data_IF_008586869163
#
_entry.id   IF_008586869163
#
_cell.length_a   1.000
_cell.length_b   1.000
_cell.length_c   1.000
_cell.angle_alpha   90.00
_cell.angle_beta   90.00
_cell.angle_gamma   90.00
#
_symmetry.space_group_name_H-M   'P 1'
#
loop_
_entity.id
_entity.type
_entity.pdbx_description
1 polymer ?
#
# COMPACT_ATOMS: atom_id res chain seq x y z
N UNK A 1 9.86 -15.31 1.72
CA UNK A 1 8.74 -13.94 1.59
C UNK A 1 7.60 -14.47 2.52
N UNK A 2 7.38 -13.73 3.69
CA UNK A 2 6.35 -13.82 4.06
C UNK A 2 5.02 -12.64 3.41
N UNK A 3 4.10 -13.50 3.05
CA UNK A 3 2.86 -13.03 2.16
C UNK A 3 1.97 -13.23 2.71
N UNK A 4 0.81 -12.38 2.66
CA UNK A 4 -0.54 -12.27 3.11
C UNK A 4 -1.75 -11.56 2.63
N UNK A 5 -3.23 -11.61 2.50
CA UNK A 5 -4.25 -10.78 1.95
C UNK A 5 -5.16 -10.68 2.95
N UNK A 6 -5.82 -9.38 2.83
CA UNK A 6 -6.67 -9.44 3.59
C UNK A 6 -8.46 -8.82 2.87
N UNK A 7 -9.33 -9.39 3.34
CA UNK A 7 -10.50 -8.83 2.53
C UNK A 7 -11.07 -7.29 2.56
N UNK A 8 -10.44 -6.56 3.10
CA UNK A 8 -10.82 -5.05 3.45
C UNK A 8 -9.57 -3.84 2.77
N UNK A 9 -9.97 -3.20 2.17
CA UNK A 9 -9.66 -1.86 1.63
C UNK A 9 -10.42 -0.39 1.50
N UNK A 10 -9.83 0.47 0.67
CA UNK A 10 -10.63 1.71 0.09
C UNK A 10 -11.72 1.55 -0.44
N UNK A 11 -12.63 -0.30 -0.64
CA UNK A 11 -13.91 -0.08 -1.67
C UNK A 11 -14.51 -0.28 -0.02
N UNK A 12 -14.38 -1.03 1.37
CA UNK A 12 -14.60 -0.79 2.33
C UNK A 12 -15.55 0.29 2.72
N UNK A 13 -13.84 1.29 3.12
CA UNK A 13 -14.33 2.59 3.26
C UNK A 13 -15.39 3.54 2.66
N UNK A 14 -15.70 3.30 0.98
CA UNK A 14 -16.79 3.61 0.48
C UNK A 14 -18.05 3.59 0.91
N UNK A 15 -18.11 2.24 0.97
CA UNK A 15 -19.45 1.69 1.37
C UNK A 15 -19.80 1.81 3.00
N UNK A 16 -18.73 2.22 3.79
CA UNK A 16 -19.15 2.87 5.50
C UNK A 16 -19.44 4.09 4.98
N UNK A 17 -18.98 4.98 4.26
CA UNK A 17 -19.40 6.34 3.86
C UNK A 17 -20.59 6.43 3.27
N UNK A 18 -21.15 5.41 2.61
CA UNK A 18 -22.10 5.56 1.45
C UNK A 18 -23.64 4.80 2.49
N UNK A 19 -23.41 3.96 3.26
CA UNK A 19 -23.57 3.58 4.47
C UNK A 19 -24.77 4.88 5.76
N UNK A 20 -23.41 5.37 6.01
CA UNK A 20 -23.34 6.55 7.22
C UNK A 20 -23.94 7.92 6.59
N UNK A 21 -23.99 8.54 5.27
CA UNK A 21 -24.82 9.22 4.90
C UNK A 21 -25.42 9.16 3.81
N UNK A 22 -25.98 7.70 3.84
CA UNK A 22 -27.17 7.63 2.78
C UNK A 22 -26.74 7.75 1.36
N UNK A 23 -25.59 7.97 0.90
CA UNK A 23 -25.09 7.97 -0.11
C UNK A 23 -25.03 7.59 -1.15
N UNK A 24 -25.02 7.25 -2.77
CA UNK A 24 -24.95 6.48 -3.58
C UNK A 24 -23.45 6.30 -4.07
N UNK A 25 -22.87 4.80 -3.97
CA UNK A 25 -21.34 4.23 -4.03
C UNK A 25 -20.14 5.82 -5.00
N UNK A 26 -20.79 6.21 -6.11
CA UNK A 26 -20.17 7.11 -6.83
C UNK A 26 -19.50 8.43 -5.85
N UNK A 27 -20.85 8.59 -5.31
CA UNK A 27 -20.82 9.85 -4.69
C UNK A 27 -19.62 9.76 -3.60
N UNK A 28 -20.21 9.24 -2.48
CA UNK A 28 -19.30 8.47 -1.54
C UNK A 28 -17.34 8.29 -1.76
N UNK A 29 -17.41 7.86 -2.89
CA UNK A 29 -15.90 7.05 -3.67
C UNK A 29 -15.39 8.84 -3.89
N UNK A 30 -16.42 10.04 -4.32
CA UNK A 30 -15.93 11.12 -4.70
C UNK A 30 -15.48 11.76 -3.81
N UNK A 31 -16.46 12.16 -2.39
CA UNK A 31 -16.73 13.03 -1.33
C UNK A 31 -15.31 11.74 -0.26
N UNK A 32 -14.98 10.77 -0.19
CA UNK A 32 -13.75 10.12 -0.11
C UNK A 32 -12.49 10.67 -0.78
N UNK A 33 -12.21 11.02 -2.28
CA UNK A 33 -10.83 11.20 -2.86
C UNK A 33 -11.11 12.73 -2.69
N UNK A 34 -12.17 13.76 -2.29
CA UNK A 34 -11.75 15.20 -2.30
C UNK A 34 -11.81 15.40 -1.27
N UNK A 35 -12.19 15.08 -0.12
CA UNK A 35 -12.18 15.27 1.30
C UNK A 35 -11.75 14.50 2.27
N UNK A 36 -11.61 13.41 1.96
CA UNK A 36 -11.29 12.38 3.08
C UNK A 36 -9.94 12.86 3.51
N UNK A 37 -10.08 12.44 5.14
CA UNK A 37 -8.75 12.37 5.92
C UNK A 37 -8.47 11.56 6.71
N UNK A 38 -7.29 10.98 6.98
CA UNK A 38 -7.38 9.63 8.12
C UNK A 38 -7.25 9.88 9.33
N UNK A 39 -7.58 10.90 9.76
CA UNK A 39 -7.55 11.58 11.01
C UNK A 39 -7.80 12.80 11.28
N UNK A 40 -8.97 13.22 12.17
CA UNK A 40 -9.32 14.71 12.35
C UNK A 40 -8.24 15.40 12.73
N UNK A 41 -7.00 14.79 13.18
CA UNK A 41 -5.58 15.70 13.94
C UNK A 41 -4.81 16.48 12.62
N UNK A 42 -5.34 15.84 11.32
CA UNK A 42 -4.58 16.27 10.52
C UNK A 42 -5.60 17.33 9.59
N UNK A 43 -6.47 17.63 9.99
CA UNK A 43 -8.01 18.76 9.53
C UNK A 43 -7.28 20.30 10.16
N UNK A 44 -6.68 21.23 9.58
CA UNK A 44 -7.06 22.76 9.93
C UNK A 44 -8.06 23.69 10.71
N UNK A 45 -7.97 24.39 11.32
CA UNK A 45 -9.37 24.71 12.32
C UNK A 45 -10.49 25.05 11.34
N UNK A 46 -10.27 25.91 10.08
CA UNK A 46 -11.18 26.20 8.75
C UNK A 46 -11.90 25.10 8.44
N UNK A 47 -11.27 23.86 8.23
CA UNK A 47 -11.74 22.98 7.64
C UNK A 47 -12.50 21.87 8.82
N UNK A 48 -12.43 22.15 10.25
CA UNK A 48 -13.08 21.33 11.12
C UNK A 48 -14.40 22.14 11.39
N UNK A 49 -14.73 23.37 10.98
CA UNK A 49 -15.84 23.59 11.08
C UNK A 49 -16.53 23.63 9.26
N UNK A 50 -16.01 23.72 8.26
CA UNK A 50 -16.56 23.16 6.90
C UNK A 50 -17.19 21.41 6.79
N UNK A 51 -18.84 22.25 6.62
CA UNK A 51 -19.61 21.21 5.97
C UNK A 51 -19.50 21.19 4.71
N UNK A 52 -19.83 19.99 3.98
CA UNK A 52 -20.02 20.03 2.64
C UNK A 52 -21.51 20.04 2.30
N UNK A 53 -22.14 20.63 1.49
CA UNK A 53 -23.04 20.18 1.15
C UNK A 53 -23.74 19.06 -0.20
N UNK A 54 -23.64 17.95 -0.04
CA UNK A 54 -23.89 17.17 -1.17
C UNK A 54 -25.34 16.87 -1.54
N UNK A 55 -25.31 17.30 -3.11
CA UNK A 55 -26.90 17.16 -3.67
C UNK A 55 -26.73 15.75 -4.53
N UNK A 56 -28.12 15.23 -3.91
CA UNK A 56 -27.98 14.36 -4.49
C UNK A 56 -29.88 14.47 -5.93
N UNK A 57 -29.28 13.96 -6.64
CA UNK A 57 -29.72 14.35 -8.01
C UNK A 57 -30.59 13.18 -7.99
N UNK A 58 -31.73 12.86 -7.52
CA UNK A 58 -32.92 11.84 -7.69
C UNK A 58 -33.73 11.80 -8.93
N UNK A 59 -34.60 11.26 -9.83
CA UNK A 59 -35.25 11.42 -10.91
C UNK A 59 -36.70 11.87 -9.97
N UNK A 60 -36.93 11.68 -8.67
CA UNK A 60 -38.20 11.90 -8.29
C UNK A 60 -37.75 13.19 -6.88
N UNK A 61 -36.75 13.60 -6.67
CA UNK A 61 -36.47 14.47 -5.25
C UNK A 61 -34.85 14.87 -5.27
N UNK A 62 -34.58 16.31 -5.34
CA UNK A 62 -33.22 16.73 -4.87
C UNK A 62 -33.23 16.46 -3.58
N UNK A 63 -32.71 15.96 -3.02
CA UNK A 63 -32.07 15.87 -1.57
C UNK A 63 -30.61 16.21 -1.22
N UNK A 64 -30.41 17.40 -0.45
CA UNK A 64 -29.58 17.82 0.10
C UNK A 64 -28.51 17.09 1.27
N UNK A 65 -27.22 16.71 1.29
CA UNK A 65 -27.19 15.61 2.23
C UNK A 65 -26.23 16.41 3.00
N UNK A 66 -26.02 17.47 4.45
CA UNK A 66 -24.79 18.03 5.29
C UNK A 66 -23.35 16.85 5.63
N UNK A 67 -22.89 17.35 5.09
CA UNK A 67 -21.05 16.71 5.75
C UNK A 67 -20.72 17.25 6.36
N UNK A 68 -20.22 17.05 7.60
CA UNK A 68 -19.03 17.86 8.58
C UNK A 68 -18.04 17.01 8.13
N UNK A 69 -16.73 17.63 7.63
CA UNK A 69 -15.39 17.37 7.51
C UNK A 69 -14.80 16.28 8.93
N UNK A 70 -15.18 16.59 10.25
CA UNK A 70 -15.02 16.26 11.14
C UNK A 70 -15.79 14.83 11.26
N UNK A 71 -16.86 14.50 11.11
CA UNK A 71 -17.25 13.59 10.74
C UNK A 71 -16.99 12.21 9.95
N UNK A 72 -16.63 13.09 8.64
CA UNK A 72 -16.28 12.19 7.65
C UNK A 72 -14.84 11.70 8.17
N UNK A 73 -13.51 12.35 8.97
CA UNK A 73 -12.48 12.07 8.99
C UNK A 73 -12.72 11.02 10.26
N UNK A 74 -13.86 11.11 11.10
CA UNK A 74 -13.68 10.11 12.23
C UNK A 74 -14.14 8.75 11.74
N UNK A 75 -15.30 9.02 10.45
CA UNK A 75 -15.80 7.57 9.71
C UNK A 75 -14.31 6.96 9.16
N UNK A 76 -13.84 7.67 8.24
CA UNK A 76 -12.55 7.21 7.53
C UNK A 76 -11.47 6.84 9.04
N UNK A 77 -10.59 6.96 10.14
CA UNK A 77 -10.19 7.24 10.83
C UNK A 77 -10.72 5.55 11.22
N UNK A 78 -11.92 5.42 11.65
CA UNK A 78 -12.28 4.46 12.10
C UNK A 78 -12.30 3.32 10.99
N UNK A 79 -12.46 3.21 10.26
CA UNK A 79 -11.78 2.08 9.28
C UNK A 79 -10.82 1.72 9.02
N UNK A 80 -9.71 2.61 8.80
CA UNK A 80 -8.68 2.52 8.93
C UNK A 80 -7.61 2.17 10.09
N UNK A 81 -8.15 2.28 11.34
CA UNK A 81 -7.64 1.62 12.45
C UNK A 81 -8.44 0.33 12.81
N UNK A 82 -9.31 -0.36 11.97
CA UNK A 82 -9.52 -1.32 11.96
C UNK A 82 -8.86 -2.24 11.31
N UNK A 83 -8.59 -1.78 10.01
CA UNK A 83 -7.43 -2.33 8.49
C UNK A 83 -6.09 -2.47 9.61
N UNK A 84 -5.74 -1.57 10.19
CA UNK A 84 -4.23 -1.74 10.87
C UNK A 84 -4.41 -2.76 12.00
N UNK A 85 -5.51 -2.50 12.90
CA UNK A 85 -5.60 -3.67 13.55
C UNK A 85 -5.38 -5.26 13.25
N UNK A 86 -6.02 -5.16 12.11
CA UNK A 86 -6.38 -6.71 11.97
C UNK A 86 -4.98 -7.35 11.22
N UNK A 87 -4.23 -6.08 10.37
CA UNK A 87 -2.40 -6.04 9.61
C UNK A 87 -2.04 -6.54 10.97
N UNK A 88 -1.85 -5.93 12.34
CA UNK A 88 -1.05 -6.05 13.29
C UNK A 88 -1.33 -7.36 13.98
N UNK A 89 -2.35 -7.93 14.06
CA UNK A 89 -2.83 -9.22 14.62
C UNK A 89 -2.76 -10.08 13.96
N UNK A 90 -2.85 -10.25 12.33
CA UNK A 90 -2.42 -11.46 11.73
C UNK A 90 -0.47 -11.59 11.56
N UNK A 91 0.25 -10.19 11.52
CA UNK A 91 1.65 -9.97 11.81
C UNK A 91 1.80 -10.94 13.16
N UNK A 92 0.92 -10.33 14.13
CA UNK A 92 1.39 -10.57 15.33
C UNK A 92 1.21 -12.62 15.60
N UNK A 93 0.02 -12.75 15.32
CA UNK A 93 0.21 -14.68 14.71
C UNK A 93 0.78 -15.43 14.25
N UNK A 94 0.98 -14.89 12.97
CA UNK A 94 2.06 -15.27 11.77
C UNK A 94 3.65 -15.55 12.39
N UNK A 95 4.01 -14.22 13.46
CA UNK A 95 5.14 -14.16 14.04
C UNK A 95 5.28 -15.07 15.80
N UNK A 96 3.98 -15.84 16.04
CA UNK A 96 4.32 -16.26 17.31
C UNK A 96 4.02 -17.80 16.56
N UNK A 97 2.87 -18.22 15.94
CA UNK A 97 3.25 -19.75 14.88
C UNK A 97 4.63 -20.06 14.30
N UNK A 98 5.15 -18.98 13.84
CA UNK A 98 6.86 -19.43 13.79
C UNK A 98 7.85 -18.94 14.62
N UNK A 99 7.30 -19.55 16.20
CA UNK A 99 8.44 -19.95 17.08
C UNK A 99 9.63 -20.75 16.96
N UNK A 100 8.67 -21.76 16.13
CA UNK A 100 9.72 -23.02 15.84
C UNK A 100 10.48 -23.01 14.60
N UNK A 101 10.87 -21.26 14.26
CA UNK A 101 11.66 -20.72 13.28
C UNK A 101 12.13 -19.70 13.57
N UNK A 102 13.52 -19.91 14.63
CA UNK A 102 13.91 -18.46 14.19
C UNK A 102 14.03 -17.21 13.25
N UNK A 103 12.97 -16.74 13.57
CA UNK A 103 13.02 -15.33 12.73
C UNK A 103 11.89 -14.51 13.79
N UNK A 104 12.53 -14.06 14.93
CA UNK A 104 12.12 -12.62 15.81
C UNK A 104 12.80 -11.00 14.74
N UNK A 105 11.19 -11.28 13.72
CA UNK A 105 10.98 -10.01 13.06
C UNK A 105 10.14 -9.13 14.00
N UNK A 106 11.95 -7.85 14.69
CA UNK A 106 11.93 -6.94 14.99
C UNK A 106 11.41 -6.14 13.60
N UNK A 107 10.13 -5.06 14.37
CA UNK A 107 9.32 -4.06 13.62
C UNK A 107 10.04 -2.71 13.52
N UNK A 108 11.70 -2.82 13.63
CA UNK A 108 12.19 -1.53 13.70
C UNK A 108 12.66 -0.51 12.45
N UNK A 109 12.41 -0.83 11.25
CA UNK A 109 12.12 -0.33 10.06
C UNK A 109 10.65 0.70 9.71
N UNK A 110 9.43 0.16 10.90
CA UNK A 110 8.09 0.55 10.82
C UNK A 110 7.46 -0.04 9.45
N UNK A 111 6.73 0.81 9.28
CA UNK A 111 5.52 0.26 7.77
C UNK A 111 5.60 1.26 6.65
N UNK A 112 5.49 0.58 5.92
CA UNK A 112 5.27 1.35 3.71
C UNK A 112 4.32 0.87 3.66
N UNK A 113 3.60 2.21 3.27
CA UNK A 113 2.18 1.59 2.94
C UNK A 113 2.18 2.14 1.19
N UNK A 114 1.46 1.59 0.19
CA UNK A 114 1.90 1.76 -1.23
C UNK A 114 0.11 1.71 -1.25
N UNK A 115 0.10 2.02 -2.82
CA UNK A 115 -1.32 1.99 -3.37
C UNK A 115 -2.38 2.92 -3.54
N UNK A 116 -3.73 3.18 -3.79
CA UNK A 116 -4.07 4.35 -4.51
C UNK A 116 -4.54 5.10 -2.49
N UNK A 117 -4.85 4.00 -1.70
CA UNK A 117 -5.67 4.11 -0.49
C UNK A 117 -4.56 4.94 0.29
N UNK A 118 -3.18 5.16 0.03
CA UNK A 118 -1.87 5.94 0.35
C UNK A 118 -2.05 7.21 0.36
N UNK A 119 -2.69 7.50 -0.74
CA UNK A 119 -2.97 8.76 -1.08
C UNK A 119 -3.48 10.12 -0.13
N UNK A 120 -4.44 9.11 1.02
CA UNK A 120 -5.22 9.63 1.94
C UNK A 120 -4.59 10.42 2.58
N UNK A 121 -5.03 11.50 3.11
CA UNK A 121 -4.24 12.67 3.52
C UNK A 121 -4.03 12.27 5.21
N UNK A 122 -3.33 12.47 5.96
CA UNK A 122 -2.66 12.29 7.43
C UNK A 122 -2.30 10.63 7.75
N UNK A 123 -2.72 9.75 6.79
CA UNK A 123 -2.35 8.39 6.79
C UNK A 123 -1.51 8.17 7.58
N UNK A 124 0.08 8.43 7.41
CA UNK A 124 0.86 8.47 8.26
C UNK A 124 0.68 8.88 9.72
N UNK A 125 -0.48 9.44 10.34
CA UNK A 125 -0.35 9.72 11.58
C UNK A 125 -1.13 8.70 11.93
N UNK A 126 -1.59 7.69 11.57
CA UNK A 126 -1.90 6.36 12.01
C UNK A 126 -1.48 5.36 12.88
N UNK A 127 0.29 5.79 13.28
CA UNK A 127 0.69 5.05 13.77
C UNK A 127 0.20 4.53 14.71
N UNK A 128 -0.13 4.97 16.08
CA UNK A 128 -0.87 4.67 16.97
C UNK A 128 -1.40 3.48 16.94
N UNK A 129 -2.61 3.06 15.84
CA UNK A 129 -3.61 2.11 16.09
C UNK A 129 -2.50 0.73 15.77
N UNK A 130 -1.50 0.76 14.75
CA UNK A 130 -1.12 -0.60 14.64
C UNK A 130 -0.11 -1.23 16.07
N UNK A 131 -0.05 -0.84 16.89
CA UNK A 131 0.61 -0.71 18.33
C UNK A 131 -0.76 -1.21 19.10
N UNK A 132 -0.77 -2.89 18.94
CA UNK A 132 -1.97 -3.24 20.28
C UNK A 132 -1.53 -3.63 21.55
N UNK A 133 -0.31 -2.73 21.92
CA UNK A 133 0.29 -3.13 23.41
C UNK A 133 1.21 -2.19 23.82
N UNK A 134 0.12 -1.02 23.97
CA UNK A 134 0.82 -0.02 25.40
C UNK A 134 1.91 0.61 25.50
N UNK A 135 3.03 0.94 24.18
CA UNK A 135 4.19 0.95 24.45
C UNK A 135 4.26 1.91 23.22
N UNK A 136 3.65 3.23 23.42
CA UNK A 136 3.67 4.56 22.47
C UNK A 136 5.34 4.85 21.76
N UNK A 137 6.22 4.30 21.77
CA UNK A 137 7.54 4.43 21.01
C UNK A 137 7.69 3.06 19.47
N UNK A 138 7.24 4.33 18.15
CA UNK A 138 8.26 4.59 17.78
C UNK A 138 8.15 3.56 16.39
N UNK A 139 6.63 3.13 15.92
CA UNK A 139 6.78 2.38 14.81
C UNK A 139 6.37 3.95 14.04
N UNK A 140 7.28 3.46 12.72
CA UNK A 140 7.49 4.90 11.71
C UNK A 140 6.19 4.43 10.33
N UNK A 141 4.84 4.75 10.57
CA UNK A 141 4.61 5.01 9.12
C UNK A 141 4.90 5.81 7.85
N UNK A 142 5.25 5.36 6.65
CA UNK A 142 5.41 6.31 5.72
C UNK A 142 4.53 5.59 4.50
N UNK A 143 4.69 6.92 3.28
CA UNK A 143 4.22 6.44 2.03
C UNK A 143 5.09 6.51 1.08
N UNK A 144 4.86 4.87 0.31
CA UNK A 144 5.93 4.17 -0.29
C UNK A 144 5.91 4.66 -1.90
N UNK A 145 6.81 5.87 -2.83
CA UNK A 145 6.70 5.79 -4.01
C UNK A 145 7.60 5.28 -4.76
N UNK A 146 6.88 4.74 -6.09
CA UNK A 146 7.35 4.15 -6.52
C UNK A 146 8.78 5.35 -7.44
N UNK A 147 10.06 4.00 -7.91
CA UNK A 147 11.34 4.73 -8.31
C UNK A 147 11.77 4.05 -8.88
N UNK A 148 12.55 4.25 -9.80
CA UNK A 148 13.91 3.59 -10.61
C UNK A 148 13.03 3.11 -11.95
N UNK A 149 11.77 4.20 -12.41
CA UNK A 149 11.79 4.13 -13.74
C UNK A 149 11.77 5.61 -14.39
N UNK A 150 12.53 5.64 -15.47
CA UNK A 150 12.15 6.65 -16.31
C UNK A 150 11.23 6.95 -17.15
N UNK A 151 10.48 8.03 -17.10
CA UNK A 151 9.26 8.32 -18.29
C UNK A 151 10.08 9.63 -19.30
N UNK A 152 9.62 9.02 -20.39
CA UNK A 152 9.89 10.07 -21.38
C UNK A 152 8.89 11.69 -20.92
N UNK A 153 9.92 12.78 -20.73
CA UNK A 153 9.05 14.30 -20.75
C UNK A 153 7.69 14.38 -21.92
N UNK A 154 7.97 13.45 -23.13
CA UNK A 154 6.92 13.93 -24.08
C UNK A 154 5.82 12.96 -23.56
N UNK A 155 5.70 12.23 -22.89
CA UNK A 155 4.42 11.50 -22.29
C UNK A 155 3.35 11.56 -21.29
N UNK A 156 3.67 12.99 -20.74
CA UNK A 156 3.32 13.38 -19.68
C UNK A 156 2.82 12.49 -18.47
N UNK A 157 2.94 11.56 -17.82
CA UNK A 157 2.53 10.17 -17.42
C UNK A 157 2.99 10.46 -15.87
N UNK A 158 2.54 10.95 -15.11
CA UNK A 158 2.92 11.14 -13.64
C UNK A 158 2.93 9.33 -13.01
N UNK A 159 4.18 9.18 -13.09
CA UNK A 159 4.42 7.74 -12.29
C UNK A 159 4.60 7.71 -10.97
N UNK A 160 4.69 9.19 -10.19
CA UNK A 160 5.57 9.59 -9.05
C UNK A 160 4.26 9.20 -7.73
N UNK A 161 2.94 8.76 -8.36
CA UNK A 161 2.07 8.59 -6.92
C UNK A 161 2.23 6.83 -6.54
N UNK A 162 1.65 6.67 -5.50
CA UNK A 162 1.49 5.76 -4.88
C UNK A 162 0.90 4.49 -5.39
N UNK A 163 0.24 4.82 -5.94
CA UNK A 163 -1.27 3.67 -6.90
C UNK A 163 -0.18 3.59 -8.10
N UNK A 164 0.84 3.67 -8.78
CA UNK A 164 1.55 3.18 -9.45
C UNK A 164 2.76 1.97 -8.92
N UNK A 165 2.89 1.78 -7.61
CA UNK A 165 3.83 1.12 -7.02
C UNK A 165 3.69 -0.47 -7.53
N UNK A 166 3.14 -1.07 -7.13
CA UNK A 166 2.52 -2.23 -8.18
C UNK A 166 3.63 -2.59 -9.61
N UNK A 167 2.73 -1.83 -10.26
CA UNK A 167 2.90 -1.52 -12.01
C UNK A 167 4.53 -1.39 -11.73
N UNK A 168 5.29 -0.51 -11.20
CA UNK A 168 6.71 -0.51 -11.43
C UNK A 168 7.39 -1.30 -11.06
N UNK A 169 6.70 -1.89 -9.72
CA UNK A 169 7.03 -3.23 -9.50
C UNK A 169 7.55 -5.11 -10.18
N UNK A 170 6.23 -4.47 -11.04
CA UNK A 170 6.46 -5.66 -11.62
C UNK A 170 6.97 -5.60 -12.89
N UNK A 171 6.99 -4.32 -13.69
CA UNK A 171 8.27 -3.80 -14.58
C UNK A 171 10.00 -3.67 -14.02
N UNK A 172 9.99 -3.51 -12.85
CA UNK A 172 11.50 -4.07 -12.27
C UNK A 172 11.93 -5.46 -12.12
N UNK A 173 10.77 -6.38 -11.84
CA UNK A 173 10.92 -7.66 -12.01
C UNK A 173 11.34 -7.99 -12.90
N UNK A 174 10.47 -8.00 -13.82
CA UNK A 174 10.92 -8.47 -15.43
C UNK A 174 11.95 -8.26 -15.50
N UNK A 175 12.69 -6.70 -15.63
CA UNK A 175 13.40 -5.62 -16.33
C UNK A 175 14.88 -6.87 -15.51
N UNK A 176 14.68 -7.14 -13.90
CA UNK A 176 15.72 -7.99 -13.09
C UNK A 176 15.58 -9.29 -13.92
N UNK A 177 14.67 -10.13 -14.43
CA UNK A 177 14.40 -11.48 -14.88
C UNK A 177 15.18 -11.41 -16.31
N UNK A 178 14.92 -10.26 -16.90
CA UNK A 178 15.86 -10.11 -18.51
C UNK A 178 17.27 -10.23 -18.44
N UNK A 179 17.31 -9.59 -17.21
CA UNK A 179 18.99 -9.00 -17.35
C UNK A 179 19.66 -10.56 -16.49
N UNK A 180 19.02 -11.37 -15.58
CA UNK A 180 19.90 -12.70 -15.03
C UNK A 180 19.51 -13.18 -16.87
N UNK A 181 18.68 -13.28 -17.50
CA UNK A 181 18.98 -14.54 -18.65
C UNK A 181 19.35 -14.02 -19.39
N UNK A 182 20.27 -12.43 -19.90
CA UNK A 182 21.07 -12.52 -20.82
C UNK A 182 22.14 -12.42 -19.80
N UNK A 183 22.51 -12.82 -18.58
CA UNK A 183 23.98 -12.92 -18.08
C UNK A 183 23.96 -14.25 -18.01
N UNK A 184 23.33 -15.25 -18.14
CA UNK A 184 22.84 -16.81 -18.30
C UNK A 184 23.28 -16.71 -19.85
N UNK A 185 22.73 -16.48 -20.41
CA UNK A 185 23.51 -16.45 -21.98
C UNK A 185 24.91 -16.19 -22.55
N UNK A 186 24.97 -15.08 -21.53
CA UNK A 186 26.84 -14.89 -22.07
C UNK A 186 28.13 -15.48 -21.39
N UNK A 187 27.03 -16.01 -19.86
CA UNK A 187 28.31 -17.38 -19.24
C UNK A 187 28.14 -18.75 -19.83
N UNK A 188 27.55 -18.73 -20.81
CA UNK A 188 27.08 -20.17 -21.57
C UNK A 188 28.01 -19.89 -23.20
N UNK A 189 27.86 -18.42 -23.96
CA UNK A 189 28.88 -18.46 -25.02
C UNK A 189 30.57 -17.45 -24.55
N UNK A 190 30.48 -17.71 -23.27
CA UNK A 190 32.17 -17.15 -23.02
C UNK A 190 33.20 -18.34 -22.99
N UNK A 191 34.27 -18.69 -24.55
CA UNK A 191 34.88 -19.55 -24.78
C UNK A 191 36.14 -20.11 -23.94
N UNK A 192 35.86 -19.15 -22.92
CA UNK A 192 36.80 -19.53 -21.49
C UNK A 192 36.88 -20.84 -20.77
N UNK A 193 35.01 -21.14 -20.42
CA UNK A 193 34.88 -21.88 -19.58
C UNK A 193 34.30 -23.58 -20.02
N UNK A 194 34.59 -23.31 -21.23
CA UNK A 194 34.02 -24.88 -21.67
C UNK A 194 35.61 -26.03 -21.55
N UNK A 195 36.39 -24.91 -21.78
CA UNK A 195 38.00 -26.05 -21.62
C UNK A 195 37.94 -26.04 -19.58
N UNK A 196 37.52 -25.32 -18.85
CA UNK A 196 37.51 -25.95 -17.66
C UNK A 196 36.41 -26.86 -17.22
N UNK A 197 35.35 -27.26 -17.78
CA UNK A 197 34.35 -28.04 -17.58
C UNK A 197 34.47 -28.90 -18.16
N UNK A 198 35.23 -28.95 -19.07
CA UNK A 198 35.76 -30.23 -20.01
C UNK A 198 36.37 -31.35 -19.01
N UNK A 199 37.64 -30.32 -18.67
CA UNK A 199 38.73 -31.13 -17.59
C UNK A 199 38.56 -31.97 -16.69
N UNK A 200 37.92 -31.26 -15.82
CA UNK A 200 36.48 -31.59 -14.63
C UNK A 200 35.83 -33.08 -15.01
N UNK A 201 34.61 -32.83 -15.77
CA UNK A 201 34.53 -34.41 -16.68
C UNK A 201 35.29 -35.08 -16.98
N UNK A 202 36.81 -35.07 -17.30
CA UNK A 202 37.29 -36.23 -17.80
C UNK A 202 37.70 -36.80 -16.66
N UNK A 203 38.57 -35.95 -15.96
CA UNK A 203 39.06 -36.30 -14.50
C UNK A 203 37.60 -37.17 -14.17
N UNK A 204 36.48 -36.41 -13.64
CA UNK A 204 35.35 -37.03 -12.86
C UNK A 204 34.85 -39.13 -13.37
N UNK A 205 35.13 -39.05 -14.90
CA UNK A 205 34.83 -40.11 -15.57
C UNK A 205 36.02 -40.93 -16.24
N UNK A 206 37.04 -40.36 -15.91
CA UNK A 206 38.47 -41.78 -16.69
C UNK A 206 39.60 -41.21 -15.52
N UNK A 207 39.60 -40.80 -14.59
CA UNK A 207 40.32 -41.30 -13.22
C UNK A 207 39.87 -41.61 -12.29
#
# INVERSE_FOLDING_TARGET
MLTFGIDRGGEMITQYISKCFGLPRDTAEQLKIQYGCATPDALTEEERSLVITVRQNDVESSTEVQVGMVTLATYINRQFSEIFRMVSDRIGRLLNEGRNSSLQLTLSAGFVITGGVAKTRGIEKLAPFINGNGNPAAVKISVGLPRGVLVDPADHVRIDSPEHAVLVGMARTCSRDTKELQNFEKEDTNPTNWRGKFSQWWNDNFA
#
